data_IF_114708846891
#
_entry.id   IF_114708846891
#
_cell.length_a   1.000
_cell.length_b   1.000
_cell.length_c   1.000
_cell.angle_alpha   90.00
_cell.angle_beta   90.00
_cell.angle_gamma   90.00
#
_symmetry.space_group_name_H-M   'P 1'
#
loop_
_entity.id
_entity.type
_entity.pdbx_description
1 polymer ?
#
# COMPACT_ATOMS: atom_id res chain seq x y z
N UNK A 1 -11.64 14.24 3.60
CA UNK A 1 -10.47 13.35 3.11
C UNK A 1 -9.79 12.42 1.77
N UNK A 2 -11.16 11.74 1.93
CA UNK A 2 -10.50 10.37 0.88
C UNK A 2 -10.38 10.71 -0.22
N UNK A 3 -11.13 11.62 -1.35
CA UNK A 3 -10.80 11.66 -2.89
C UNK A 3 -9.92 12.36 -3.00
N UNK A 4 -8.68 13.14 -2.10
CA UNK A 4 -7.48 13.52 -2.34
C UNK A 4 -6.50 12.66 -2.29
N UNK A 5 -6.61 11.35 -1.47
CA UNK A 5 -5.62 10.28 -1.48
C UNK A 5 -6.25 9.67 -2.51
N UNK A 6 -7.87 9.18 -3.42
CA UNK A 6 -7.27 8.75 -4.18
C UNK A 6 -7.18 8.70 -5.46
N UNK A 7 -7.01 10.60 -5.49
CA UNK A 7 -6.91 11.19 -7.07
C UNK A 7 -5.06 11.32 -7.14
N UNK A 8 -4.84 10.90 -5.51
CA UNK A 8 -3.09 10.92 -5.77
C UNK A 8 -2.64 9.87 -5.66
N UNK A 9 -3.34 8.46 -5.21
CA UNK A 9 -3.13 7.13 -5.89
C UNK A 9 -3.23 6.61 -7.36
N UNK A 10 -4.71 7.66 -7.91
CA UNK A 10 -4.37 7.09 -9.55
C UNK A 10 -3.31 7.81 -10.50
N UNK A 11 -2.98 9.04 -9.62
CA UNK A 11 -1.51 9.82 -10.80
C UNK A 11 -0.90 8.95 -10.25
N UNK A 12 -0.37 8.28 -8.78
CA UNK A 12 0.79 7.37 -8.68
C UNK A 12 1.02 6.44 -9.62
N UNK A 13 -0.32 5.40 -9.87
CA UNK A 13 -0.63 4.37 -10.90
C UNK A 13 -0.20 4.68 -11.79
N UNK A 14 -0.68 5.60 -12.75
CA UNK A 14 -1.00 6.26 -14.04
C UNK A 14 0.76 6.67 -14.52
N UNK A 15 1.46 7.23 -13.38
CA UNK A 15 2.86 7.57 -13.48
C UNK A 15 3.19 6.50 -13.11
N UNK A 16 3.48 5.60 -13.06
CA UNK A 16 4.32 3.81 -12.46
C UNK A 16 3.91 3.43 -13.94
N UNK A 17 2.72 2.84 -14.43
CA UNK A 17 2.88 2.35 -16.00
C UNK A 17 3.36 3.46 -16.76
N UNK A 18 2.97 4.84 -16.68
CA UNK A 18 3.91 5.48 -17.72
C UNK A 18 5.23 5.05 -17.51
N UNK A 19 5.75 5.26 -16.45
CA UNK A 19 7.22 4.90 -16.23
C UNK A 19 7.72 3.42 -17.05
N UNK A 20 7.24 2.79 -16.65
CA UNK A 20 7.42 1.11 -17.40
C UNK A 20 6.87 1.05 -18.97
N UNK A 21 6.36 1.81 -19.54
CA UNK A 21 6.31 2.02 -21.09
C UNK A 21 7.51 2.73 -21.01
N UNK A 22 7.90 3.80 -21.10
CA UNK A 22 8.92 4.62 -20.92
C UNK A 22 10.18 4.08 -21.21
N UNK A 23 10.80 3.15 -19.97
CA UNK A 23 11.73 2.92 -19.46
C UNK A 23 12.02 1.54 -20.03
N UNK A 24 11.22 0.77 -20.62
CA UNK A 24 11.25 -0.03 -21.98
C UNK A 24 11.99 0.42 -23.54
N UNK A 25 10.98 1.35 -23.79
CA UNK A 25 11.60 2.02 -24.95
C UNK A 25 13.00 2.42 -24.91
N UNK A 26 13.48 3.05 -23.30
CA UNK A 26 14.94 3.46 -23.38
C UNK A 26 15.73 2.27 -22.88
N UNK A 27 15.27 1.45 -22.77
CA UNK A 27 16.33 -0.11 -22.69
C UNK A 27 16.62 -0.04 -21.11
N UNK A 28 16.15 0.79 -20.57
CA UNK A 28 16.94 0.35 -19.01
C UNK A 28 15.75 -0.21 -17.89
N UNK A 29 15.53 -1.43 -18.17
CA UNK A 29 15.21 -2.79 -17.78
C UNK A 29 14.69 -2.81 -15.65
N UNK A 30 16.09 -2.06 -14.78
CA UNK A 30 15.79 -2.21 -13.40
C UNK A 30 14.91 -0.67 -13.28
N UNK A 31 14.92 0.36 -13.84
CA UNK A 31 13.91 1.26 -13.97
C UNK A 31 12.32 0.79 -13.60
N UNK A 32 12.27 0.39 -15.50
CA UNK A 32 10.82 -0.46 -15.90
C UNK A 32 10.44 -0.84 -14.78
N UNK A 33 11.09 -2.38 -14.16
CA UNK A 33 10.59 -2.90 -12.90
C UNK A 33 10.18 -2.47 -11.68
N UNK A 34 10.68 -1.66 -11.74
CA UNK A 34 10.53 -0.02 -9.93
C UNK A 34 9.23 0.29 -10.59
N UNK A 35 9.08 0.76 -12.45
CA UNK A 35 7.38 1.61 -12.58
C UNK A 35 6.58 0.44 -12.63
N UNK A 36 6.59 -0.62 -12.67
CA UNK A 36 5.82 -1.71 -12.51
C UNK A 36 5.29 -2.04 -11.29
N UNK A 37 6.08 -2.48 -10.71
CA UNK A 37 6.18 -2.29 -9.23
C UNK A 37 5.45 -1.53 -8.47
N UNK A 38 5.94 -0.07 -8.76
CA UNK A 38 4.84 1.29 -8.17
C UNK A 38 3.50 1.78 -8.57
N UNK A 39 3.37 1.09 -9.94
CA UNK A 39 2.25 1.54 -10.66
C UNK A 39 1.18 0.14 -10.00
N UNK A 40 1.44 -1.14 -9.94
CA UNK A 40 0.74 -1.79 -9.44
C UNK A 40 0.46 -1.79 -8.18
N UNK A 41 1.39 -1.52 -6.92
CA UNK A 41 1.19 -1.16 -5.57
C UNK A 41 0.16 0.08 -5.78
N UNK A 42 0.54 1.32 -6.55
CA UNK A 42 -0.26 2.44 -6.03
C UNK A 42 -2.16 2.01 -7.02
N UNK A 43 -2.29 0.66 -8.06
CA UNK A 43 -3.45 0.07 -7.95
C UNK A 43 -4.18 -0.31 -7.33
N UNK A 44 -3.25 -1.25 -6.94
CA UNK A 44 -3.96 -1.52 -5.14
C UNK A 44 -4.09 -1.06 -4.74
N UNK A 45 -3.28 0.27 -4.08
CA UNK A 45 -3.98 1.61 -3.33
C UNK A 45 -4.95 1.88 -3.83
N UNK A 46 -5.22 2.56 -4.63
CA UNK A 46 -6.47 3.16 -5.63
C UNK A 46 -7.55 2.60 -5.15
N UNK A 47 -7.76 1.09 -5.88
CA UNK A 47 -8.54 0.16 -5.29
C UNK A 47 -9.20 -0.21 -4.01
N UNK A 48 -8.20 -0.24 -3.09
CA UNK A 48 -9.11 -0.14 -1.40
C UNK A 48 -9.39 0.80 -1.18
N UNK A 49 -8.82 2.35 -1.44
CA UNK A 49 -9.58 3.69 -1.19
C UNK A 49 -10.61 3.61 -1.65
N UNK A 50 -11.35 3.10 -3.50
CA UNK A 50 -12.26 3.25 -3.52
C UNK A 50 -13.44 2.42 -3.27
N UNK A 51 -12.76 1.25 -2.25
CA UNK A 51 -13.91 0.36 -1.76
C UNK A 51 -14.53 1.10 -0.71
N UNK A 52 -13.34 1.35 0.23
CA UNK A 52 -13.69 2.71 1.41
C UNK A 52 -14.67 3.83 1.51
N UNK A 53 -14.17 3.88 -0.14
CA UNK A 53 -15.43 5.17 0.05
C UNK A 53 -16.90 4.70 -0.49
N UNK A 54 -17.23 3.37 -1.00
CA UNK A 54 -18.15 3.24 -1.32
C UNK A 54 -18.66 1.71 0.38
N UNK A 55 -18.03 2.28 0.83
CA UNK A 55 -18.14 1.72 2.59
C UNK A 55 -18.69 0.36 2.47
N UNK A 56 -17.76 -0.87 1.12
CA UNK A 56 -18.17 -1.71 0.89
C UNK A 56 -16.91 -2.97 0.85
N UNK A 57 -16.11 -2.10 1.53
CA UNK A 57 -14.74 -2.43 1.76
C UNK A 57 -14.93 -3.85 2.80
N UNK A 58 -16.11 -3.66 3.67
CA UNK A 58 -16.04 -5.54 4.52
C UNK A 58 -16.51 -6.44 3.90
N UNK A 59 -17.52 -6.06 2.64
CA UNK A 59 -18.19 -7.35 1.95
C UNK A 59 -16.90 -7.96 0.89
N UNK A 60 -16.14 -6.93 0.46
CA UNK A 60 -15.05 -7.64 -0.28
C UNK A 60 -14.12 -8.14 0.21
N UNK A 61 -13.45 -7.45 1.53
CA UNK A 61 -12.31 -8.12 2.00
C UNK A 61 -12.48 -8.53 3.47
N UNK A 62 -12.17 -9.97 2.99
CA UNK A 62 -12.11 -10.28 4.75
C UNK A 62 -10.68 -9.69 5.82
N UNK A 63 -10.54 -9.81 6.75
CA UNK A 63 -9.42 -9.38 7.48
C UNK A 63 -7.81 -10.03 7.46
N UNK A 64 -7.82 -10.84 7.03
CA UNK A 64 -7.15 -11.82 6.16
C UNK A 64 -6.78 -11.40 5.04
N UNK A 65 -7.25 -10.65 4.31
CA UNK A 65 -7.16 -10.22 2.59
C UNK A 65 -6.40 -8.66 3.30
N UNK A 66 -6.61 -7.85 3.80
CA UNK A 66 -5.65 -7.12 4.30
C UNK A 66 -4.70 -7.10 5.20
N UNK A 67 -4.59 -8.52 5.47
CA UNK A 67 -3.01 -8.84 6.22
C UNK A 67 -1.94 -8.91 4.82
N UNK A 68 -2.60 -9.89 3.86
CA UNK A 68 -2.12 -10.42 2.80
C UNK A 68 -1.90 -8.85 2.09
N UNK A 69 -2.31 -8.32 2.01
CA UNK A 69 -2.00 -6.69 1.23
C UNK A 69 -0.83 -5.81 2.10
N UNK A 70 -1.32 -5.67 3.32
CA UNK A 70 -0.28 -5.54 4.45
C UNK A 70 1.26 -6.15 4.04
N UNK A 71 1.22 -7.23 4.11
CA UNK A 71 2.49 -8.03 4.01
C UNK A 71 3.43 -7.85 2.28
N UNK A 72 2.04 -7.21 1.76
CA UNK A 72 2.74 -7.35 0.03
C UNK A 72 3.74 -5.63 0.08
N UNK A 73 2.55 -4.72 0.72
CA UNK A 73 3.17 -3.64 0.89
C UNK A 73 4.90 -3.37 1.67
N UNK A 74 4.62 -4.18 2.57
CA UNK A 74 6.24 -4.27 3.19
C UNK A 74 7.23 -4.94 2.19
N UNK A 75 6.57 -5.99 1.47
CA UNK A 75 7.62 -6.60 0.60
C UNK A 75 7.91 -5.68 -0.19
N UNK A 76 7.68 -4.66 -1.00
CA UNK A 76 7.70 -3.87 -1.53
C UNK A 76 8.59 -3.04 -1.06
N UNK A 77 8.10 -2.31 0.31
CA UNK A 77 9.00 -0.99 0.51
C UNK A 77 10.48 -1.88 1.04
N UNK A 78 10.72 -2.96 1.03
CA UNK A 78 11.99 -3.65 1.85
C UNK A 78 12.82 -3.97 0.57
N UNK A 79 12.33 -4.56 -0.61
CA UNK A 79 12.63 -4.81 -1.76
C UNK A 79 13.45 -2.94 -2.37
N UNK A 80 12.45 -1.81 -2.42
CA UNK A 80 12.38 -1.05 -2.62
C UNK A 80 13.65 0.18 -1.68
N UNK A 81 13.71 -0.09 -0.20
CA UNK A 81 15.13 0.08 0.45
C UNK A 81 16.26 -0.40 0.24
N UNK A 82 16.28 -1.77 -0.13
CA UNK A 82 17.17 -2.29 -0.40
C UNK A 82 17.92 -2.22 -1.61
N UNK A 83 17.02 -1.76 -2.92
CA UNK A 83 17.57 -1.28 -3.95
C UNK A 83 18.25 -0.30 -4.20
N UNK A 84 17.37 1.19 -3.16
CA UNK A 84 17.66 2.50 -3.12
C UNK A 84 19.45 2.21 -2.19
N UNK A 85 19.41 1.59 -1.35
CA UNK A 85 20.66 1.64 -0.53
C UNK A 85 21.77 0.76 -1.47
N UNK A 86 22.08 -0.04 -2.31
CA UNK A 86 22.32 -0.96 -3.74
C UNK A 86 22.85 0.39 -4.65
N UNK A 87 21.87 1.00 -5.67
CA UNK A 87 22.49 2.09 -6.53
C UNK A 87 22.89 3.14 -5.72
N UNK A 88 22.66 3.53 -4.78
CA UNK A 88 23.34 4.61 -4.05
C UNK A 88 24.66 4.36 -3.62
N UNK A 89 24.67 3.45 -3.19
CA UNK A 89 26.28 3.08 -3.00
C UNK A 89 27.12 3.21 -3.97
N UNK A 90 26.68 2.05 -5.26
CA UNK A 90 27.25 1.94 -6.36
C UNK A 90 27.55 3.52 -6.93
N UNK A 91 26.75 4.69 -7.00
CA UNK A 91 26.68 5.64 -7.21
C UNK A 91 27.82 6.76 -6.14
N UNK A 92 27.93 6.46 -5.10
CA UNK A 92 28.81 7.01 -4.36
C UNK A 92 30.16 6.53 -5.16
N UNK A 93 30.01 4.99 -4.95
CA UNK A 93 31.60 4.88 -5.43
C UNK A 93 31.88 4.55 -6.78
N UNK A 94 31.14 4.94 -7.92
CA UNK A 94 31.75 4.71 -8.93
C UNK A 94 31.37 6.10 -9.98
N UNK A 95 31.16 6.83 -9.14
CA UNK A 95 30.50 8.58 -9.70
C UNK A 95 30.20 8.20 -11.22
N UNK A 96 29.37 7.38 -11.79
CA UNK A 96 28.78 7.36 -12.69
C UNK A 96 28.10 8.57 -13.28
N UNK A 97 28.35 8.30 -14.47
CA UNK A 97 27.68 9.94 -15.30
C UNK A 97 25.95 9.47 -15.52
N UNK A 98 25.11 10.69 -15.10
CA UNK A 98 23.56 10.41 -15.29
C UNK A 98 23.18 10.67 -16.39
N UNK A 99 24.03 10.75 -17.71
CA UNK A 99 24.11 10.14 -19.03
C UNK A 99 24.86 9.18 -19.33
N UNK A 100 24.79 8.19 -20.21
CA UNK A 100 23.33 7.91 -20.74
C UNK A 100 22.36 7.07 -20.03
N UNK A 101 21.43 7.60 -20.17
CA UNK A 101 19.64 7.12 -19.14
C UNK A 101 19.68 5.41 -19.32
N UNK A 102 20.37 4.36 -20.18
CA UNK A 102 20.29 3.33 -20.10
C UNK A 102 21.00 2.37 -18.70
N UNK A 103 21.89 3.42 -18.67
CA UNK A 103 23.34 2.68 -17.60
C UNK A 103 23.19 3.49 -16.12
N UNK A 104 22.22 4.72 -16.15
CA UNK A 104 22.04 5.58 -15.45
C UNK A 104 21.79 4.75 -14.21
N UNK A 105 22.63 4.74 -12.80
CA UNK A 105 21.94 4.59 -11.40
C UNK A 105 20.94 5.24 -10.95
N UNK A 106 21.29 6.94 -11.51
CA UNK A 106 20.38 7.71 -10.35
C UNK A 106 18.83 7.58 -11.03
N UNK A 107 18.85 7.17 -12.47
CA UNK A 107 17.25 6.94 -12.74
C UNK A 107 16.75 6.04 -11.78
N UNK A 108 17.38 5.11 -11.26
CA UNK A 108 17.20 3.20 -10.36
C UNK A 108 16.89 4.07 -9.30
N UNK A 109 17.88 5.05 -8.32
CA UNK A 109 17.83 5.20 -7.21
C UNK A 109 16.34 6.23 -6.84
N UNK A 110 15.81 7.12 -7.51
CA UNK A 110 14.66 7.99 -8.26
C UNK A 110 13.66 6.85 -7.68
N UNK A 111 13.55 5.94 -8.64
CA UNK A 111 12.41 4.63 -8.99
C UNK A 111 12.38 3.92 -7.81
N UNK A 112 13.24 3.31 -7.07
CA UNK A 112 13.62 2.50 -6.26
C UNK A 112 13.16 3.58 -4.51
N UNK A 113 12.90 4.65 -5.07
CA UNK A 113 12.64 5.35 -3.53
C UNK A 113 10.91 6.14 -3.64
N UNK A 114 10.44 5.68 -5.20
CA UNK A 114 9.38 5.61 -5.50
C UNK A 114 8.61 4.49 -4.93
N UNK A 115 9.15 3.19 -5.14
CA UNK A 115 8.69 2.02 -5.28
C UNK A 115 8.57 1.73 -3.33
N UNK A 116 9.35 2.53 -2.34
CA UNK A 116 9.98 2.55 -0.95
C UNK A 116 8.53 3.24 -0.85
N UNK A 117 8.18 4.61 -1.54
CA UNK A 117 7.04 4.61 -1.23
C UNK A 117 5.66 4.51 -0.97
N UNK A 118 5.47 4.30 -2.27
CA UNK A 118 4.45 3.44 -2.39
C UNK A 118 4.13 2.12 -1.74
N UNK A 119 5.02 1.38 -1.45
CA UNK A 119 5.14 0.49 -0.36
C UNK A 119 4.84 0.43 1.12
N UNK A 120 5.31 2.15 1.61
CA UNK A 120 5.57 2.37 2.99
C UNK A 120 3.81 2.76 3.00
N UNK A 121 2.75 4.00 2.02
CA UNK A 121 1.67 4.19 1.46
C UNK A 121 0.59 2.80 1.77
N UNK A 122 1.05 1.56 0.76
CA UNK A 122 0.39 0.63 1.01
C UNK A 122 0.26 0.29 2.49
N UNK A 123 1.22 -0.20 3.14
CA UNK A 123 1.05 -0.83 4.33
C UNK A 123 0.48 0.13 5.95
N UNK A 124 0.75 1.65 5.57
CA UNK A 124 0.08 2.13 6.52
C UNK A 124 -1.16 2.02 6.32
N UNK A 125 -1.95 2.63 5.07
CA UNK A 125 -3.45 2.31 4.99
C UNK A 125 -4.20 0.87 5.55
N UNK A 126 -3.25 -0.15 4.83
CA UNK A 126 -3.74 -1.70 5.36
C UNK A 126 -3.64 -1.62 6.61
N UNK A 127 -3.10 -1.42 7.28
CA UNK A 127 -2.92 -1.68 9.08
C UNK A 127 -4.01 -0.59 9.26
N UNK A 128 -3.83 0.88 8.89
CA UNK A 128 -5.22 1.84 9.05
C UNK A 128 -6.34 0.92 9.25
N UNK A 129 -6.78 0.50 7.89
CA UNK A 129 -7.88 -0.11 7.63
C UNK A 129 -8.33 -1.52 8.78
N UNK A 130 -7.31 -1.85 8.89
CA UNK A 130 -7.66 -3.13 10.05
C UNK A 130 -7.93 -2.26 11.56
N UNK A 131 -7.25 -1.76 11.78
CA UNK A 131 -7.87 -1.41 12.89
C UNK A 131 -9.46 -0.92 12.82
N UNK A 132 -9.46 0.17 11.63
CA UNK A 132 -10.93 0.27 11.94
C UNK A 132 -11.88 -0.74 11.58
N UNK A 133 -11.92 -1.57 11.04
CA UNK A 133 -12.53 -3.32 10.90
C UNK A 133 -12.64 -3.63 12.73
N UNK A 134 -11.68 -4.04 13.28
CA UNK A 134 -11.72 -4.01 14.55
C UNK A 134 -12.08 -3.54 15.75
N UNK A 135 -11.90 -2.64 15.37
CA UNK A 135 -12.79 -1.82 16.63
C UNK A 135 -14.48 -1.48 16.22
N UNK A 136 -14.52 -1.41 15.40
CA UNK A 136 -15.96 -1.58 14.86
C UNK A 136 -17.13 -2.41 15.38
N UNK A 137 -15.94 -3.76 15.00
CA UNK A 137 -16.44 -4.91 15.65
C UNK A 137 -16.78 -5.67 17.09
N UNK A 138 -16.29 -4.54 17.88
CA UNK A 138 -15.88 -5.03 19.37
C UNK A 138 -17.07 -4.07 19.95
N UNK A 139 -17.35 -2.80 19.00
CA UNK A 139 -18.56 -2.42 19.44
C UNK A 139 -19.95 -2.97 19.02
N UNK A 140 -19.66 -3.47 17.66
CA UNK A 140 -21.19 -4.45 17.05
C UNK A 140 -21.17 -5.83 18.40
N UNK A 141 -20.40 -6.28 18.99
CA UNK A 141 -20.31 -7.96 19.88
C UNK A 141 -20.75 -6.89 21.14
N UNK A 142 -20.28 -5.71 21.40
CA UNK A 142 -20.70 -5.56 22.85
C UNK A 142 -22.54 -5.34 23.17
N UNK A 143 -22.92 -4.37 22.13
CA UNK A 143 -24.40 -4.32 21.82
C UNK A 143 -25.12 -5.52 21.78
N UNK A 144 -24.58 -6.42 20.95
CA UNK A 144 -25.28 -7.90 20.99
C UNK A 144 -25.15 -8.57 22.47
N UNK A 145 -24.00 -8.46 23.16
CA UNK A 145 -24.10 -8.84 24.36
C UNK A 145 -24.63 -8.13 25.20
N UNK A 146 -24.97 -6.98 25.37
CA UNK A 146 -26.20 -6.18 26.99
C UNK A 146 -27.48 -5.98 25.78
N UNK A 147 -27.83 -6.92 25.05
CA UNK A 147 -29.34 -6.79 24.58
C UNK A 147 -29.86 -8.67 24.37
N UNK A 148 -28.48 -8.73 24.87
CA UNK A 148 -29.08 -10.79 25.46
C UNK A 148 -28.94 -11.57 26.19
N UNK A 149 -28.87 -10.18 27.47
CA UNK A 149 -29.02 -10.66 29.05
C UNK A 149 -30.57 -10.18 29.38
N UNK A 150 -31.92 -10.43 29.56
CA UNK A 150 -32.78 -10.27 30.14
C UNK A 150 -32.58 -10.66 31.59
N UNK A 151 -32.16 -9.58 32.44
CA UNK A 151 -32.37 -9.80 33.32
C UNK A 151 -32.90 -11.04 34.64
N UNK A 152 -32.10 -11.98 34.59
CA UNK A 152 -32.76 -13.25 35.81
C UNK A 152 -32.81 -12.21 37.07
N UNK A 153 -34.53 -11.77 37.22
CA UNK A 153 -34.88 -11.58 38.02
C UNK A 153 -35.56 -12.77 39.13
N UNK A 154 -34.63 -12.99 39.87
CA UNK A 154 -34.79 -14.04 41.11
C UNK A 154 -35.72 -13.43 41.78
N UNK A 155 -36.79 -14.88 42.16
CA UNK A 155 -37.79 -14.36 42.36
C UNK A 155 -37.92 -14.65 44.07
N UNK A 156 -37.92 -13.46 44.64
CA UNK A 156 -37.89 -13.26 46.14
C UNK A 156 -39.20 -14.44 46.62
N UNK A 157 -39.04 -15.29 46.91
CA UNK A 157 -39.96 -16.25 47.92
C UNK A 157 -39.67 -16.32 49.56
N UNK A 158 -40.54 -16.28 50.00
CA UNK A 158 -41.03 -15.63 51.35
C UNK A 158 -40.81 -17.05 51.66
#
# INVERSE_FOLDING_TARGET
MTIVRLIHAGIGAFVGYSAFVAFIVLKNYPSAIYGLVSGSTDSILFFLHYLLRKGTLREWYAPTDLRTICRYGILVATVGLLSLGYHTTIQIMYKKPILPIPNSSVIAIVWSFVALRSGLFLMYYAVKYQYMDHDERLIDDEETNNTGNPSEEEPESI
#
